data_IF_133945915376
#
_entry.id   IF_133945915376
#
_cell.length_a   1.000
_cell.length_b   1.000
_cell.length_c   1.000
_cell.angle_alpha   90.00
_cell.angle_beta   90.00
_cell.angle_gamma   90.00
#
_symmetry.space_group_name_H-M   'P 1'
#
loop_
_entity.id
_entity.type
_entity.pdbx_description
1 polymer ?
#
# COMPACT_ATOMS: atom_id res chain seq x y z
N UNK A 1 -7.58 4.13 8.94
CA UNK A 1 -6.05 4.58 9.59
C UNK A 1 -5.79 3.26 9.99
N UNK A 2 -4.52 3.06 9.38
CA UNK A 2 -3.76 1.43 9.75
C UNK A 2 -3.06 2.16 11.27
N UNK A 3 -3.35 2.27 12.13
CA UNK A 3 -2.18 1.87 13.02
C UNK A 3 -0.55 1.94 12.94
N UNK A 4 0.00 3.10 13.39
CA UNK A 4 1.56 2.83 13.11
C UNK A 4 2.22 2.38 14.06
N UNK A 5 2.62 0.95 14.22
CA UNK A 5 3.31 0.48 15.30
C UNK A 5 4.10 0.02 14.89
N UNK A 6 5.61 -0.12 15.85
CA UNK A 6 6.90 -0.76 15.07
C UNK A 6 6.66 -1.73 14.90
N UNK A 7 5.61 -2.87 14.87
CA UNK A 7 5.32 -4.54 14.21
C UNK A 7 4.69 -4.56 12.93
N UNK A 8 4.20 -3.71 11.86
CA UNK A 8 3.90 -3.33 10.82
C UNK A 8 5.12 -3.78 9.77
N UNK A 9 6.49 -3.58 10.34
CA UNK A 9 7.41 -4.15 9.14
C UNK A 9 7.28 -5.59 8.45
N UNK A 10 6.44 -6.34 9.23
CA UNK A 10 6.60 -7.58 8.28
C UNK A 10 5.05 -8.07 7.92
N UNK A 11 3.79 -6.86 7.48
CA UNK A 11 2.54 -7.21 7.07
C UNK A 11 2.87 -7.62 5.51
N UNK A 12 1.65 -8.89 5.26
CA UNK A 12 2.13 -9.39 4.09
C UNK A 12 0.30 -9.34 3.44
N UNK A 13 -0.16 -8.93 2.46
CA UNK A 13 -0.99 -9.42 1.32
C UNK A 13 -1.71 -10.08 1.84
N UNK A 14 -2.90 -10.52 2.30
CA UNK A 14 -3.43 -12.22 2.36
C UNK A 14 -4.28 -12.48 0.85
N UNK A 15 -3.57 -11.36 -0.35
CA UNK A 15 -4.21 -12.02 -1.52
C UNK A 15 -3.45 -12.72 -2.37
N UNK A 16 -3.30 -13.70 -2.53
CA UNK A 16 -3.12 -14.64 -3.67
C UNK A 16 -3.37 -14.52 -4.95
N UNK A 17 -2.83 -15.31 -5.94
CA UNK A 17 -2.95 -14.92 -7.45
C UNK A 17 -4.53 -15.66 -8.27
N UNK A 18 -4.39 -17.16 -6.59
CA UNK A 18 -5.56 -17.68 -7.05
C UNK A 18 -6.98 -17.70 -6.72
N UNK A 19 -6.85 -16.14 -6.13
CA UNK A 19 -7.89 -15.97 -5.18
C UNK A 19 -8.50 -14.68 -6.45
N UNK A 20 -9.89 -15.11 -6.21
CA UNK A 20 -10.53 -13.98 -7.21
C UNK A 20 -10.52 -12.22 -7.00
N UNK A 21 -9.88 -12.17 -5.78
CA UNK A 21 -9.18 -11.14 -5.43
C UNK A 21 -8.44 -10.58 -6.44
N UNK A 22 -7.06 -11.58 -6.46
CA UNK A 22 -5.64 -11.70 -7.22
C UNK A 22 -6.13 -11.75 -9.18
N UNK A 23 -7.55 -12.37 -9.36
CA UNK A 23 -7.79 -12.17 -10.58
C UNK A 23 -8.27 -10.89 -10.95
N UNK A 24 -9.42 -10.36 -9.98
CA UNK A 24 -9.81 -9.02 -10.65
C UNK A 24 -8.10 -7.80 -11.06
N UNK A 25 -7.40 -7.97 -9.96
CA UNK A 25 -5.78 -7.41 -10.30
C UNK A 25 -5.12 -7.36 -11.32
N UNK A 26 -5.23 -8.87 -11.36
CA UNK A 26 -4.62 -9.14 -13.06
C UNK A 26 -5.67 -8.34 -14.45
N UNK A 27 -6.81 -8.55 -14.28
CA UNK A 27 -7.55 -7.80 -15.41
C UNK A 27 -7.38 -6.00 -15.42
N UNK A 28 -7.15 -5.61 -14.13
CA UNK A 28 -7.22 -4.12 -14.05
C UNK A 28 -6.17 -4.13 -14.67
N UNK A 29 -6.45 -2.99 -15.38
CA UNK A 29 -5.75 -1.77 -16.49
C UNK A 29 -4.96 -1.07 -15.39
N UNK A 30 -5.31 -0.36 -14.94
CA UNK A 30 -5.83 0.71 -13.85
C UNK A 30 -6.25 0.50 -12.38
N UNK A 31 -4.66 1.01 -11.57
CA UNK A 31 -5.44 1.10 -10.09
C UNK A 31 -5.47 2.73 -9.75
N UNK A 32 -6.25 3.03 -9.24
CA UNK A 32 -6.87 4.81 -8.54
C UNK A 32 -6.49 4.83 -7.02
N UNK A 33 -5.76 4.93 -6.28
CA UNK A 33 -5.58 4.94 -4.70
C UNK A 33 -6.14 6.63 -4.61
N UNK A 34 -7.16 6.47 -3.44
CA UNK A 34 -7.66 7.99 -3.25
C UNK A 34 -7.24 7.53 -1.69
N UNK A 35 -6.64 9.44 -1.17
CA UNK A 35 -5.66 9.03 0.02
C UNK A 35 -4.35 8.34 0.52
N UNK A 36 -3.76 8.64 -0.77
CA UNK A 36 -2.27 7.79 -0.75
C UNK A 36 -1.14 8.18 0.54
N UNK A 37 -1.44 9.70 0.39
CA UNK A 37 -0.38 10.43 1.52
C UNK A 37 -0.77 10.25 3.47
N UNK A 38 -2.48 9.69 3.51
CA UNK A 38 -2.62 8.93 4.76
C UNK A 38 -1.72 7.44 4.86
N UNK A 39 -1.52 6.76 3.88
CA UNK A 39 -0.87 5.09 3.76
C UNK A 39 0.40 5.04 4.67
N UNK A 40 0.00 4.25 5.25
CA UNK A 40 1.47 3.60 5.87
C UNK A 40 2.36 3.10 5.05
N UNK A 41 3.61 2.52 5.63
CA UNK A 41 4.63 2.07 5.03
C UNK A 41 3.87 0.38 4.47
N UNK A 42 3.38 -0.03 5.28
CA UNK A 42 2.34 -1.08 4.79
C UNK A 42 1.89 -0.89 3.45
N UNK A 43 1.80 0.14 2.66
CA UNK A 43 1.74 0.28 1.26
C UNK A 43 2.69 -0.11 0.59
N UNK A 44 4.15 -0.19 1.12
CA UNK A 44 4.79 -1.39 0.15
C UNK A 44 4.79 -2.67 0.10
N UNK A 45 3.86 -2.93 0.87
CA UNK A 45 3.70 -4.80 0.96
C UNK A 45 2.33 -4.80 -0.42
N UNK A 46 2.06 -3.84 -0.62
CA UNK A 46 0.84 -3.69 -1.51
C UNK A 46 1.69 -3.84 -3.02
N UNK A 47 2.65 -2.98 -2.59
CA UNK A 47 3.49 -3.40 -4.18
C UNK A 47 4.05 -4.81 -4.09
N UNK A 48 4.70 -5.34 -3.39
CA UNK A 48 4.90 -6.60 -3.56
C UNK A 48 3.78 -7.30 -4.02
N UNK A 49 2.65 -7.56 -3.39
CA UNK A 49 1.85 -8.33 -3.95
C UNK A 49 1.50 -8.28 -5.34
N UNK A 50 1.52 -6.68 -5.94
CA UNK A 50 0.97 -7.06 -7.35
C UNK A 50 2.07 -7.43 -8.03
N UNK A 51 3.54 -7.53 -7.91
CA UNK A 51 4.44 -8.36 -8.54
C UNK A 51 3.81 -9.90 -8.39
N UNK A 52 3.72 -10.50 -7.46
CA UNK A 52 3.42 -12.13 -6.67
C UNK A 52 1.96 -12.28 -7.60
N UNK A 53 1.17 -11.37 -7.66
CA UNK A 53 -0.12 -11.64 -8.22
C UNK A 53 0.17 -11.70 -10.11
N UNK A 54 0.56 -10.79 -11.13
CA UNK A 54 1.47 -10.30 -12.34
C UNK A 54 2.53 -11.55 -12.34
N UNK A 55 2.93 -12.09 -11.44
CA UNK A 55 4.14 -13.12 -11.60
C UNK A 55 5.24 -12.10 -12.47
N UNK A 56 5.71 -10.85 -12.60
CA UNK A 56 6.40 -10.24 -12.91
C UNK A 56 7.50 -9.55 -11.88
N UNK A 57 8.45 -9.32 -11.97
CA UNK A 57 9.56 -7.97 -11.48
C UNK A 57 9.14 -6.79 -11.83
N UNK A 58 8.70 -6.19 -12.16
CA UNK A 58 7.99 -4.60 -12.90
C UNK A 58 7.47 -4.19 -11.54
N UNK A 59 7.75 -2.56 -11.29
CA UNK A 59 6.79 -2.03 -10.87
C UNK A 59 5.69 -2.27 -10.65
N UNK A 60 4.66 -2.57 -9.42
CA UNK A 60 3.24 -2.70 -9.26
C UNK A 60 2.80 -3.88 -10.26
N UNK A 61 3.77 -4.82 -10.73
CA UNK A 61 2.95 -5.93 -11.68
C UNK A 61 2.99 -5.32 -12.81
N UNK A 62 3.74 -4.23 -13.34
CA UNK A 62 3.55 -3.50 -14.83
C UNK A 62 1.74 -2.75 -15.08
N UNK A 63 1.42 -2.51 -13.81
CA UNK A 63 -0.10 -1.66 -13.88
C UNK A 63 0.06 -0.12 -13.65
N UNK A 64 -0.33 0.37 -13.91
CA UNK A 64 -0.26 2.00 -14.10
C UNK A 64 -0.66 1.94 -12.56
N UNK A 65 -0.50 2.90 -11.89
CA UNK A 65 -0.90 3.30 -10.79
C UNK A 65 -1.08 4.95 -10.34
N UNK A 66 -2.38 5.10 -10.21
CA UNK A 66 -2.52 6.97 -9.62
C UNK A 66 -2.93 6.97 -8.52
N UNK A 67 -1.74 8.12 -7.84
CA UNK A 67 -1.91 8.12 -6.18
C UNK A 67 -2.50 9.73 -6.34
N UNK A 68 -3.45 9.35 -5.58
CA UNK A 68 -4.54 10.82 -5.61
C UNK A 68 -4.56 11.17 -3.66
N UNK A 69 -4.79 11.80 -3.28
CA UNK A 69 -4.76 12.77 -2.30
C UNK A 69 -4.66 13.98 -1.81
N UNK A 70 -4.37 14.27 -0.46
CA UNK A 70 -4.50 16.07 -0.02
C UNK A 70 -3.34 15.57 0.89
N UNK A 71 -1.95 15.84 0.33
CA UNK A 71 -0.46 15.90 0.97
C UNK A 71 -0.42 17.04 2.20
N UNK A 72 -1.50 17.71 1.96
CA UNK A 72 -1.61 19.13 3.19
C UNK A 72 -2.62 18.33 4.10
N UNK A 73 -3.14 17.61 4.43
CA UNK A 73 -3.93 16.88 5.06
C UNK A 73 -3.94 16.30 6.14
N UNK A 74 -2.79 15.15 6.16
CA UNK A 74 -2.85 14.47 7.23
C UNK A 74 -0.80 13.83 7.51
N UNK A 75 -0.58 14.59 8.44
CA UNK A 75 0.87 13.30 8.96
C UNK A 75 0.10 12.15 9.27
N UNK A 76 0.91 11.29 9.22
CA UNK A 76 0.37 10.23 10.27
C UNK A 76 0.30 10.20 11.53
N UNK A 77 -0.80 9.82 11.99
CA UNK A 77 -1.14 9.81 13.51
C UNK A 77 -0.49 8.69 14.09
N UNK A 78 1.02 9.05 14.96
CA UNK A 78 1.11 8.19 15.85
C UNK A 78 0.71 8.05 16.81
N UNK A 79 0.20 7.56 17.35
CA UNK A 79 -0.46 7.58 18.55
C UNK A 79 0.47 6.88 19.78
N UNK A 80 1.10 8.06 20.79
CA UNK A 80 1.63 8.18 21.67
C UNK A 80 3.74 8.07 20.91
N UNK A 81 4.01 8.68 20.35
CA UNK A 81 4.80 9.12 19.03
C UNK A 81 5.67 9.89 20.20
N UNK A 82 6.86 9.83 20.89
CA UNK A 82 7.66 10.51 21.27
C UNK A 82 7.84 11.88 20.78
N UNK A 83 8.41 12.98 21.23
CA UNK A 83 8.76 14.57 20.97
C UNK A 83 9.62 14.17 19.55
N UNK A 84 10.43 13.21 19.69
CA UNK A 84 11.86 13.00 18.79
C UNK A 84 11.24 12.58 17.31
N UNK A 85 9.71 12.33 17.16
CA UNK A 85 9.52 12.03 16.42
C UNK A 85 8.44 12.87 15.35
N UNK A 86 8.27 13.67 15.93
CA UNK A 86 7.84 14.90 14.88
C UNK A 86 8.56 15.76 14.49
N UNK A 87 9.31 15.16 13.37
CA UNK A 87 9.94 15.88 12.53
C UNK A 87 10.01 15.29 11.21
#
# INVERSE_FOLDING_TARGET
QIPVNDKNEMLESPIDPGDPRGELLRQAALIIWDEAPMANKAVLVCVEALRRIMGNSLPFGGKVLILLGDFRQTCPVVRQGSRAEVV
#
